data_IF_624664290810
#
_entry.id   IF_624664290810
#
_cell.length_a   1.000
_cell.length_b   1.000
_cell.length_c   1.000
_cell.angle_alpha   90.00
_cell.angle_beta   90.00
_cell.angle_gamma   90.00
#
_symmetry.space_group_name_H-M   'P 1'
#
loop_
_entity.id
_entity.type
_entity.pdbx_description
1 polymer ?
#
# COMPACT_ATOMS: atom_id res chain seq x y z
N UNK A 1 -72.78 -23.29 -24.00
CA UNK A 1 -73.18 -23.39 -22.42
C UNK A 1 -71.09 -23.73 -22.17
N UNK A 2 -70.91 -22.53 -21.36
CA UNK A 2 -69.40 -22.38 -20.78
C UNK A 2 -68.63 -23.67 -20.91
N UNK A 3 -67.42 -23.11 -21.14
CA UNK A 3 -66.55 -23.95 -21.08
C UNK A 3 -65.08 -23.54 -20.57
N UNK A 4 -64.99 -22.85 -19.61
CA UNK A 4 -63.43 -22.82 -19.16
C UNK A 4 -62.26 -21.73 -20.13
N UNK A 5 -62.23 -21.27 -19.95
CA UNK A 5 -60.38 -20.84 -19.62
C UNK A 5 -60.66 -19.46 -19.86
N UNK A 6 -60.08 -19.07 -18.66
CA UNK A 6 -59.12 -17.64 -18.84
C UNK A 6 -58.31 -17.39 -17.44
N UNK A 7 -57.51 -17.62 -17.38
CA UNK A 7 -55.91 -17.33 -16.38
C UNK A 7 -56.38 -16.76 -15.02
N UNK A 8 -55.81 -17.25 -14.25
CA UNK A 8 -55.32 -17.14 -12.93
C UNK A 8 -54.06 -16.00 -13.49
N UNK A 9 -53.98 -15.11 -13.17
CA UNK A 9 -52.73 -14.11 -12.60
C UNK A 9 -52.25 -14.25 -11.53
N UNK A 10 -51.29 -15.38 -11.37
CA UNK A 10 -50.33 -15.60 -10.23
C UNK A 10 -49.07 -14.79 -10.26
N UNK A 11 -48.98 -13.41 -10.16
CA UNK A 11 -47.98 -12.96 -10.12
C UNK A 11 -46.97 -13.46 -9.18
N UNK A 12 -46.09 -13.92 -9.78
CA UNK A 12 -44.60 -15.12 -9.72
C UNK A 12 -43.65 -13.66 -8.72
N UNK A 13 -43.52 -13.11 -7.90
CA UNK A 13 -42.79 -12.49 -7.59
C UNK A 13 -41.80 -12.96 -7.31
N UNK A 14 -40.56 -13.40 -8.39
CA UNK A 14 -39.19 -14.16 -8.08
C UNK A 14 -38.65 -12.91 -7.08
N UNK A 15 -38.48 -13.72 -5.99
CA UNK A 15 -37.09 -13.11 -5.04
C UNK A 15 -36.00 -13.40 -5.62
N UNK A 16 -35.47 -12.70 -6.16
CA UNK A 16 -34.13 -12.70 -6.39
C UNK A 16 -33.34 -12.40 -4.88
N UNK A 17 -32.21 -13.84 -4.90
CA UNK A 17 -31.35 -13.30 -3.70
C UNK A 17 -30.47 -12.12 -4.36
N UNK A 18 -30.89 -11.45 -2.96
CA UNK A 18 -29.32 -10.67 -3.12
C UNK A 18 -28.21 -11.19 -2.77
N UNK A 19 -27.35 -11.66 -3.74
CA UNK A 19 -26.29 -11.62 -3.27
C UNK A 19 -25.60 -10.44 -3.01
N UNK A 20 -25.38 -10.35 -1.11
CA UNK A 20 -24.49 -9.08 -0.82
C UNK A 20 -23.33 -9.74 -1.39
N UNK A 21 -22.71 -8.65 -2.35
CA UNK A 21 -21.27 -9.02 -2.30
C UNK A 21 -20.93 -8.41 -0.83
N UNK A 22 -20.11 -9.24 -0.51
CA UNK A 22 -19.17 -9.91 0.86
C UNK A 22 -17.79 -8.56 0.93
N UNK A 23 -18.28 -7.57 1.21
CA UNK A 23 -17.18 -6.19 1.05
C UNK A 23 -16.38 -7.13 1.78
N UNK A 24 -15.22 -7.25 1.46
CA UNK A 24 -13.80 -7.68 2.04
C UNK A 24 -13.92 -7.26 3.23
N UNK A 25 -13.76 -7.49 4.05
CA UNK A 25 -13.74 -7.01 5.60
C UNK A 25 -12.44 -6.16 5.63
N UNK A 26 -12.94 -4.65 5.60
CA UNK A 26 -11.74 -3.54 5.40
C UNK A 26 -11.46 -3.70 6.51
N UNK A 27 -10.14 -4.24 6.63
CA UNK A 27 -9.21 -3.97 7.73
C UNK A 27 -9.45 -2.63 8.85
N UNK A 28 -10.25 -2.75 10.03
CA UNK A 28 -10.31 -1.67 10.65
C UNK A 28 -8.88 -1.48 11.78
N UNK A 29 -8.25 -0.98 10.53
CA UNK A 29 -6.54 -0.55 10.89
C UNK A 29 -6.59 0.67 12.00
N UNK A 30 -6.79 -0.10 13.18
CA UNK A 30 -7.06 0.87 14.53
C UNK A 30 -5.41 1.15 14.75
N UNK A 31 -4.25 0.95 13.74
CA UNK A 31 -3.38 0.96 14.54
C UNK A 31 -2.69 2.65 13.37
N UNK A 32 -1.81 3.79 13.72
CA UNK A 32 -1.50 4.57 12.69
C UNK A 32 0.22 4.38 12.90
N UNK A 33 0.89 3.57 11.33
CA UNK A 33 2.35 2.91 11.82
C UNK A 33 2.77 4.55 11.04
N UNK A 34 2.72 5.19 10.55
CA UNK A 34 2.98 6.65 10.21
C UNK A 34 3.41 7.56 11.27
N UNK A 35 3.28 7.06 12.58
CA UNK A 35 3.86 8.47 13.59
C UNK A 35 4.66 8.33 14.54
N UNK A 36 5.25 9.09 15.16
CA UNK A 36 6.45 8.56 16.15
C UNK A 36 6.30 8.09 17.37
N UNK A 37 4.91 7.58 17.38
CA UNK A 37 4.24 6.77 18.21
C UNK A 37 4.06 5.10 17.85
N UNK A 38 4.34 5.07 16.50
CA UNK A 38 4.03 3.86 16.04
C UNK A 38 5.46 2.81 16.31
N UNK A 39 4.46 1.34 16.72
CA UNK A 39 5.52 0.50 17.10
C UNK A 39 6.62 -0.09 15.80
N UNK A 40 7.94 -0.45 15.66
CA UNK A 40 8.16 -0.89 14.56
C UNK A 40 8.47 -2.15 14.06
N UNK A 41 7.98 -2.88 14.73
CA UNK A 41 7.75 -4.57 14.27
C UNK A 41 6.60 -4.28 13.44
N UNK A 42 5.25 -3.28 13.20
CA UNK A 42 4.56 -3.38 12.34
C UNK A 42 4.95 -3.78 10.89
N UNK A 43 6.39 -2.90 10.65
CA UNK A 43 6.90 -2.90 9.21
C UNK A 43 8.53 -3.96 9.28
N UNK A 44 8.65 -3.66 10.56
CA UNK A 44 10.18 -4.61 10.33
C UNK A 44 9.97 -5.72 11.04
N UNK A 45 10.80 -6.83 10.38
CA UNK A 45 10.99 -8.69 10.53
C UNK A 45 11.88 -7.86 12.71
N UNK A 46 12.59 -7.21 12.53
CA UNK A 46 13.01 -7.43 14.27
C UNK A 46 12.16 -6.48 14.99
N UNK A 47 12.83 -7.00 16.32
CA UNK A 47 11.85 -6.12 17.45
C UNK A 47 12.06 -4.57 17.72
N UNK A 48 11.35 -3.71 18.47
CA UNK A 48 11.53 -2.70 18.89
C UNK A 48 13.23 -2.76 19.42
N UNK A 49 13.15 -3.62 20.46
CA UNK A 49 14.22 -3.28 21.39
C UNK A 49 15.86 -3.66 20.26
N UNK A 50 15.69 -4.89 19.28
CA UNK A 50 16.61 -4.80 18.48
C UNK A 50 17.08 -3.74 17.64
N UNK A 51 16.19 -2.97 17.13
CA UNK A 51 16.41 -1.84 16.45
C UNK A 51 16.59 -0.50 17.18
N UNK A 52 16.16 -0.79 18.41
CA UNK A 52 17.16 0.14 19.10
C UNK A 52 18.51 -0.03 19.94
N UNK A 53 18.61 -1.12 19.42
CA UNK A 53 20.29 -1.88 19.99
C UNK A 53 21.07 -1.01 18.81
N UNK A 54 22.10 -0.93 19.71
CA UNK A 54 23.30 -0.74 18.97
C UNK A 54 24.27 -0.76 18.33
N UNK A 55 24.41 -2.41 18.53
CA UNK A 55 24.72 -3.64 17.92
C UNK A 55 24.22 -3.89 16.79
N UNK A 56 22.89 -3.43 16.36
CA UNK A 56 22.01 -4.14 15.42
C UNK A 56 22.36 -3.51 14.18
N UNK A 57 22.90 -4.73 12.35
CA UNK A 57 23.86 -3.88 11.43
C UNK A 57 22.35 -3.35 10.80
N UNK A 58 22.90 -2.78 10.21
CA UNK A 58 22.03 -1.52 8.87
C UNK A 58 21.32 -2.70 8.28
N UNK A 59 21.73 -3.85 7.79
CA UNK A 59 20.87 -4.80 7.15
C UNK A 59 19.68 -5.51 7.78
N UNK A 60 19.99 -5.63 8.83
CA UNK A 60 18.97 -6.03 9.86
C UNK A 60 17.81 -4.74 10.31
N UNK A 61 18.47 -3.44 10.32
CA UNK A 61 17.52 -2.29 10.48
C UNK A 61 16.54 -2.08 9.55
N UNK A 62 16.73 -2.55 7.89
CA UNK A 62 16.44 -2.17 6.49
C UNK A 62 15.48 -3.71 6.65
N UNK A 63 15.48 -4.47 7.14
CA UNK A 63 14.98 -6.07 6.89
C UNK A 63 13.41 -5.30 7.31
N UNK A 64 12.20 -5.53 6.24
CA UNK A 64 11.07 -5.77 5.94
C UNK A 64 10.32 -6.81 6.73
N UNK A 65 8.92 -7.38 7.55
CA UNK A 65 8.88 -8.32 8.00
C UNK A 65 7.97 -8.76 6.55
N UNK A 66 7.64 -8.65 5.57
CA UNK A 66 7.11 -8.52 4.74
C UNK A 66 7.89 -8.27 3.45
N UNK A 67 7.41 -8.56 1.91
CA UNK A 67 8.06 -7.36 1.14
C UNK A 67 7.81 -5.46 1.11
N UNK A 68 8.56 -5.06 0.54
CA UNK A 68 8.45 -3.90 0.27
C UNK A 68 6.99 -3.37 0.14
N UNK A 69 6.45 -3.83 -0.81
CA UNK A 69 5.23 -3.33 -1.26
C UNK A 69 4.25 -4.19 -0.17
N UNK A 70 4.40 -5.64 -0.08
CA UNK A 70 3.59 -6.24 0.73
C UNK A 70 3.22 -5.84 2.14
N UNK A 71 3.86 -5.37 2.75
CA UNK A 71 4.19 -4.60 4.08
C UNK A 71 3.20 -3.41 4.17
N UNK A 72 3.17 -2.41 2.85
CA UNK A 72 2.23 -0.78 2.65
C UNK A 72 0.66 -1.68 2.17
N UNK A 73 0.47 -2.92 1.55
CA UNK A 73 -0.40 -3.68 1.08
C UNK A 73 -1.51 -3.78 2.21
N UNK A 74 -0.86 -3.67 3.35
CA UNK A 74 -1.30 -4.37 4.24
C UNK A 74 -2.60 -3.61 4.96
N UNK A 75 -2.80 -2.14 4.32
CA UNK A 75 -3.29 -0.82 4.36
C UNK A 75 -3.45 -0.06 3.50
N UNK A 76 -2.69 -0.78 2.11
CA UNK A 76 -2.91 0.63 1.31
C UNK A 76 -3.45 -0.24 0.04
N UNK A 77 -4.36 0.16 -0.87
CA UNK A 77 -4.74 -0.10 -2.42
C UNK A 77 -3.18 -0.53 -2.96
N UNK A 78 -3.60 -1.41 -3.67
CA UNK A 78 -1.99 -1.52 -4.91
C UNK A 78 -2.28 -0.66 -5.83
N UNK A 79 -3.69 -0.18 -5.85
CA UNK A 79 -3.25 1.41 -7.09
C UNK A 79 -2.71 2.94 -6.47
N UNK A 80 -2.33 2.49 -4.78
CA UNK A 80 -1.65 3.53 -4.56
C UNK A 80 -0.76 3.88 -5.23
N UNK A 81 0.57 2.74 -5.69
CA UNK A 81 1.68 2.85 -6.11
C UNK A 81 1.84 3.41 -7.61
N UNK A 82 2.35 4.66 -7.86
CA UNK A 82 2.58 5.18 -9.71
C UNK A 82 3.88 4.18 -9.59
N UNK A 83 3.88 3.15 -10.44
CA UNK A 83 5.14 2.68 -11.57
C UNK A 83 5.58 1.26 -10.23
N UNK A 84 5.18 0.63 -9.73
CA UNK A 84 5.52 0.14 -8.24
C UNK A 84 5.49 -1.36 -9.16
N UNK A 85 6.81 -2.27 -9.34
CA UNK A 85 7.17 -3.39 -9.75
C UNK A 85 7.78 -2.99 -11.18
N UNK A 86 7.88 -2.04 -11.59
CA UNK A 86 8.70 -1.37 -13.11
C UNK A 86 10.04 -1.22 -12.80
N UNK A 87 10.43 -1.84 -13.61
CA UNK A 87 11.68 -1.67 -13.96
C UNK A 87 11.89 0.03 -15.06
N UNK A 88 12.70 0.92 -14.24
CA UNK A 88 12.51 2.56 -14.44
C UNK A 88 13.66 2.06 -15.72
N UNK A 89 13.05 3.14 -16.87
CA UNK A 89 14.38 3.05 -18.01
C UNK A 89 15.96 4.27 -17.63
N UNK A 90 15.15 5.05 -16.96
CA UNK A 90 16.10 6.15 -15.96
C UNK A 90 15.64 6.69 -14.62
N UNK A 91 17.38 6.57 -14.01
CA UNK A 91 17.20 6.64 -12.55
C UNK A 91 18.12 8.01 -12.08
N UNK A 92 17.94 8.81 -12.52
CA UNK A 92 18.95 10.20 -12.35
C UNK A 92 19.77 10.42 -10.81
N UNK A 93 18.47 10.44 -9.82
CA UNK A 93 18.62 10.79 -8.39
C UNK A 93 19.23 9.29 -8.05
N UNK A 94 19.57 8.09 -8.53
CA UNK A 94 20.37 6.77 -8.19
C UNK A 94 19.40 6.33 -7.00
N UNK A 95 17.61 6.72 -7.17
CA UNK A 95 16.97 6.25 -6.09
C UNK A 95 17.26 4.55 -5.78
N UNK A 96 16.70 3.85 -4.40
CA UNK A 96 17.54 2.86 -4.44
C UNK A 96 16.31 2.23 -5.06
N UNK A 97 16.51 0.81 -5.65
CA UNK A 97 15.65 -0.13 -6.19
C UNK A 97 15.90 -1.73 -5.31
N UNK A 98 14.80 -2.65 -5.88
CA UNK A 98 14.76 -3.96 -5.42
C UNK A 98 16.28 -4.46 -5.72
N UNK A 99 16.21 -6.12 -5.44
CA UNK A 99 17.53 -7.41 -6.04
C UNK A 99 17.23 -7.20 -7.50
N UNK A 100 16.01 -6.66 -7.81
CA UNK A 100 15.52 -6.82 -9.46
C UNK A 100 15.72 -5.63 -10.34
N UNK A 101 16.30 -4.68 -9.52
CA UNK A 101 16.41 -3.24 -10.19
C UNK A 101 14.83 -2.47 -10.63
N UNK A 102 13.51 -3.24 -9.72
CA UNK A 102 12.40 -2.73 -9.70
C UNK A 102 11.94 -1.46 -8.72
N UNK A 103 10.98 -0.93 -9.03
CA UNK A 103 10.66 0.25 -8.06
C UNK A 103 9.60 -0.71 -7.34
N UNK A 104 10.07 -0.29 -5.90
CA UNK A 104 8.88 0.01 -4.70
C UNK A 104 8.48 0.99 -3.86
N UNK A 105 7.65 0.54 -2.91
CA UNK A 105 6.79 1.72 -1.84
C UNK A 105 7.59 2.12 -0.88
N UNK A 106 8.53 1.39 -0.16
CA UNK A 106 9.25 1.80 1.15
C UNK A 106 10.70 1.67 0.95
N UNK A 107 11.04 1.21 -0.29
CA UNK A 107 12.85 1.58 -0.37
C UNK A 107 12.89 3.29 -1.63
N UNK A 108 12.13 2.97 -3.02
CA UNK A 108 12.59 3.54 -3.80
C UNK A 108 11.94 5.16 -3.41
N UNK A 109 10.21 4.89 -3.76
CA UNK A 109 9.94 6.71 -3.62
C UNK A 109 9.53 7.16 -1.86
N UNK A 110 8.88 6.43 -1.08
CA UNK A 110 8.44 6.46 0.33
C UNK A 110 9.90 6.55 1.30
N UNK A 111 9.74 7.28 2.33
CA UNK A 111 11.03 6.59 3.69
C UNK A 111 10.39 7.42 5.05
N UNK A 112 9.66 5.92 5.33
CA UNK A 112 9.01 6.37 6.56
C UNK A 112 9.84 7.43 7.73
N UNK A 113 10.84 7.03 7.67
CA UNK A 113 11.76 7.23 8.78
C UNK A 113 12.90 9.15 8.01
N UNK A 114 12.17 9.39 6.96
CA UNK A 114 12.86 10.49 6.52
C UNK A 114 11.91 12.09 7.17
N UNK A 115 12.31 13.06 8.20
CA UNK A 115 12.00 14.00 8.27
C UNK A 115 12.49 15.75 7.73
N UNK A 116 11.90 16.69 6.99
CA UNK A 116 12.73 17.46 6.57
C UNK A 116 11.88 18.42 6.68
N UNK A 117 11.83 19.83 6.38
CA UNK A 117 10.84 21.23 6.63
C UNK A 117 9.82 21.27 5.50
N UNK A 118 10.23 20.39 4.69
CA UNK A 118 9.17 20.76 3.24
C UNK A 118 7.47 19.69 3.89
N UNK A 119 6.25 20.09 4.23
CA UNK A 119 5.40 19.66 4.66
C UNK A 119 4.70 18.87 3.48
N UNK A 120 4.55 18.49 2.59
CA UNK A 120 4.38 17.62 1.46
C UNK A 120 5.47 16.22 1.64
N UNK A 121 6.63 16.46 1.89
CA UNK A 121 7.07 15.43 1.86
C UNK A 121 7.24 14.87 2.92
N UNK A 122 7.02 15.63 4.17
CA UNK A 122 6.82 14.85 5.40
C UNK A 122 5.54 13.97 5.41
N UNK A 123 4.13 14.78 5.17
CA UNK A 123 2.95 14.08 4.70
C UNK A 123 2.65 12.66 4.27
N UNK A 124 3.51 12.73 3.30
CA UNK A 124 3.72 11.09 2.36
C UNK A 124 4.81 10.53 2.45
N UNK A 125 5.68 11.07 3.60
CA UNK A 125 7.11 10.08 3.65
C UNK A 125 8.14 10.04 2.15
N UNK A 126 7.76 11.21 1.64
CA UNK A 126 8.74 10.91 0.05
C UNK A 126 10.33 11.08 0.73
N UNK A 127 11.10 10.25 -0.44
CA UNK A 127 12.39 10.15 0.19
C UNK A 127 13.48 11.40 -0.07
N UNK A 128 12.47 12.20 -1.33
CA UNK A 128 12.79 13.65 -2.09
C UNK A 128 11.96 14.40 -2.34
N UNK A 129 11.77 15.67 -2.59
CA UNK A 129 10.01 15.95 -3.09
C UNK A 129 9.73 15.62 -4.45
N UNK A 130 8.75 15.59 -4.55
CA UNK A 130 7.60 15.24 -5.62
C UNK A 130 7.76 15.41 -6.45
N UNK A 131 8.39 16.12 -6.91
CA UNK A 131 8.51 16.75 -8.43
C UNK A 131 10.12 15.99 -8.83
N UNK A 132 10.73 16.28 -7.69
CA UNK A 132 12.36 15.68 -8.27
C UNK A 132 11.91 13.96 -8.13
N UNK A 133 11.39 13.40 -7.79
CA UNK A 133 11.20 11.97 -7.74
C UNK A 133 11.01 11.94 -8.80
N UNK A 134 9.53 12.39 -9.65
CA UNK A 134 9.03 12.33 -10.75
C UNK A 134 10.14 12.72 -11.84
N UNK A 135 11.12 13.91 -11.87
CA UNK A 135 11.64 13.77 -12.60
C UNK A 135 13.20 12.93 -12.79
N UNK A 136 13.39 11.87 -11.53
CA UNK A 136 14.22 11.01 -11.68
C UNK A 136 13.98 10.08 -12.93
N UNK A 137 12.96 9.61 -12.98
CA UNK A 137 12.51 8.31 -13.97
C UNK A 137 12.23 8.99 -15.24
N UNK A 138 11.13 10.44 -15.00
CA UNK A 138 10.32 10.93 -16.44
C UNK A 138 11.55 12.05 -17.15
N UNK A 139 11.06 12.25 -18.06
CA UNK A 139 11.34 13.92 -19.19
C UNK A 139 10.55 14.70 -18.15
N UNK A 140 11.03 15.91 -18.62
CA UNK A 140 10.16 16.92 -18.10
C UNK A 140 9.49 17.85 -19.26
#
# INVERSE_FOLDING_TARGET
MHKVLLLMFVTLMISMPVTGEETPPGSQVTTYPHNDSAKCDLCHEATEEDLKSWFTFSSTKKKMRLDYNEVCWQCHDIDFGHGVGKSPKKNRENLPLDAEGKITCAITCHNMHIKTSEQHQNKFHLRFSHMKLCLSCHDR
#
